data_IF_599118130033
#
_entry.id   IF_599118130033
#
_cell.length_a   1.000
_cell.length_b   1.000
_cell.length_c   1.000
_cell.angle_alpha   90.00
_cell.angle_beta   90.00
_cell.angle_gamma   90.00
#
_symmetry.space_group_name_H-M   'P 1'
#
loop_
_entity.id
_entity.type
_entity.pdbx_description
1 polymer ?
#
# COMPACT_ATOMS: atom_id res chain seq x y z
N UNK A 1 -20.34 19.23 -2.14
CA UNK A 1 -20.52 18.05 -1.19
C UNK A 1 -19.40 17.65 -1.55
N UNK A 2 -17.62 17.29 -1.09
CA UNK A 2 -16.85 16.36 -1.10
C UNK A 2 -17.13 15.11 -0.71
N UNK A 3 -16.50 14.20 -0.94
CA UNK A 3 -16.42 12.50 -0.59
C UNK A 3 -15.53 12.46 0.71
N UNK A 4 -15.02 13.01 1.38
CA UNK A 4 -14.09 13.09 2.35
C UNK A 4 -15.03 13.47 3.98
N UNK A 5 -16.45 14.02 3.59
CA UNK A 5 -17.50 14.15 5.13
C UNK A 5 -17.72 13.34 5.24
N UNK A 6 -17.30 12.26 4.58
CA UNK A 6 -18.19 10.62 5.18
C UNK A 6 -17.26 9.40 5.77
N UNK A 7 -16.60 9.66 6.04
CA UNK A 7 -15.12 9.36 6.52
C UNK A 7 -15.11 9.81 7.86
N UNK A 8 -15.81 8.86 9.00
CA UNK A 8 -15.45 9.35 10.14
C UNK A 8 -13.98 8.75 10.70
N UNK A 9 -12.76 9.45 10.98
CA UNK A 9 -11.25 8.92 11.08
C UNK A 9 -11.10 8.38 12.16
N UNK A 10 -11.38 6.87 12.64
CA UNK A 10 -11.21 6.11 13.51
C UNK A 10 -10.16 7.15 14.41
N UNK A 11 -10.47 7.82 15.35
CA UNK A 11 -9.48 8.51 16.58
C UNK A 11 -9.04 7.56 17.58
N UNK A 12 -7.83 7.32 18.40
CA UNK A 12 -7.21 6.40 18.60
C UNK A 12 -5.92 7.46 19.67
N UNK A 13 -6.53 7.33 20.72
CA UNK A 13 -5.03 7.77 21.62
C UNK A 13 -3.66 7.56 21.14
N UNK A 14 -2.31 8.01 21.52
CA UNK A 14 -1.02 7.97 21.42
C UNK A 14 -0.61 6.45 22.04
N UNK A 15 -1.09 6.35 23.84
CA UNK A 15 -1.12 5.48 24.23
C UNK A 15 -1.57 4.33 23.97
N UNK A 16 -2.85 4.38 23.48
CA UNK A 16 -3.88 3.50 23.09
C UNK A 16 -3.17 2.52 21.52
N UNK A 17 -2.79 3.45 21.00
CA UNK A 17 -1.95 2.88 19.94
C UNK A 17 -0.87 2.22 20.12
N UNK A 18 0.08 2.87 20.80
CA UNK A 18 0.97 1.93 21.34
C UNK A 18 1.01 0.76 21.92
N UNK A 19 -0.34 0.90 23.14
CA UNK A 19 -0.31 -0.48 23.85
C UNK A 19 -0.82 -1.55 22.43
N UNK A 20 -1.57 -0.89 21.85
CA UNK A 20 -1.89 -2.35 20.70
C UNK A 20 -0.65 -2.69 19.50
N UNK A 21 0.16 -1.59 19.16
CA UNK A 21 1.46 -1.94 18.45
C UNK A 21 1.93 -2.90 19.18
N UNK A 22 2.67 -2.52 20.32
CA UNK A 22 2.98 -3.37 21.44
C UNK A 22 2.98 -5.13 21.71
N UNK A 23 1.53 -4.95 21.99
CA UNK A 23 0.77 -6.34 21.94
C UNK A 23 0.74 -6.99 20.55
N UNK A 24 0.92 -6.34 19.26
CA UNK A 24 1.01 -7.11 18.09
C UNK A 24 2.01 -8.05 17.92
N UNK A 25 3.30 -6.98 17.97
CA UNK A 25 4.45 -7.14 17.63
C UNK A 25 4.96 -8.55 18.79
N UNK A 26 4.53 -8.12 20.14
CA UNK A 26 4.50 -9.90 21.08
C UNK A 26 4.09 -10.95 20.86
N UNK A 27 2.85 -10.99 20.17
CA UNK A 27 2.16 -11.82 19.65
C UNK A 27 2.78 -12.49 18.14
N UNK A 28 3.24 -11.60 17.69
CA UNK A 28 4.21 -12.15 16.42
C UNK A 28 5.27 -12.96 16.77
N UNK A 29 6.09 -12.33 17.55
CA UNK A 29 7.18 -13.00 17.99
C UNK A 29 7.27 -13.97 18.56
N UNK A 30 5.99 -14.36 19.73
CA UNK A 30 5.73 -15.85 20.03
C UNK A 30 5.77 -16.91 19.23
N UNK A 31 4.57 -16.30 18.12
CA UNK A 31 3.70 -17.06 17.41
C UNK A 31 5.49 -17.77 16.23
N UNK A 32 6.20 -16.62 16.11
CA UNK A 32 7.20 -17.29 14.95
C UNK A 32 8.14 -17.87 15.78
N UNK A 33 8.51 -17.94 17.61
CA UNK A 33 9.23 -18.33 17.83
C UNK A 33 8.99 -19.94 18.47
N UNK A 34 7.58 -19.91 18.88
CA UNK A 34 6.92 -21.79 18.24
C UNK A 34 6.89 -21.91 17.08
N UNK A 35 6.84 -21.62 15.80
CA UNK A 35 7.30 -21.96 14.47
C UNK A 35 7.52 -21.07 13.66
N UNK A 36 8.63 -21.00 12.72
CA UNK A 36 8.93 -20.07 12.17
C UNK A 36 7.98 -20.30 10.91
N UNK A 37 7.51 -21.00 10.62
CA UNK A 37 6.57 -21.66 9.50
C UNK A 37 5.10 -20.48 10.00
N UNK A 38 4.94 -20.03 10.81
CA UNK A 38 4.30 -19.16 10.91
C UNK A 38 4.51 -17.82 10.54
N UNK A 39 5.27 -17.48 9.95
CA UNK A 39 5.97 -16.07 9.57
C UNK A 39 5.32 -16.44 7.87
N UNK A 40 5.14 -17.40 7.88
CA UNK A 40 4.92 -17.55 5.86
C UNK A 40 3.45 -17.13 6.00
N UNK A 41 2.85 -16.60 5.67
CA UNK A 41 1.42 -16.11 4.72
C UNK A 41 1.18 -16.33 3.00
N UNK A 42 -0.08 -16.63 3.08
CA UNK A 42 -0.23 -16.51 1.71
C UNK A 42 -2.13 -15.30 1.80
N UNK A 43 -1.75 -14.44 0.92
CA UNK A 43 -2.40 -13.54 0.98
C UNK A 43 -3.44 -14.18 -0.57
N UNK A 44 -4.95 -13.97 -0.57
CA UNK A 44 -6.32 -14.39 -1.65
C UNK A 44 -6.86 -13.49 -2.16
N UNK A 45 -6.55 -12.65 -3.02
CA UNK A 45 -7.87 -11.95 -3.60
C UNK A 45 -8.00 -12.38 -5.09
N UNK A 46 -9.80 -12.12 -5.22
CA UNK A 46 -10.29 -12.09 -6.62
C UNK A 46 -10.78 -11.24 -7.25
N UNK A 47 -11.11 -11.22 -8.24
CA UNK A 47 -11.37 -10.05 -8.83
C UNK A 47 -12.57 -10.67 -9.85
N UNK A 48 -13.50 -10.20 -10.33
CA UNK A 48 -14.61 -10.37 -11.76
C UNK A 48 -14.17 -8.84 -12.79
N UNK A 49 -14.58 -8.60 -14.29
CA UNK A 49 -14.56 -7.79 -14.44
C UNK A 49 -16.01 -7.47 -14.50
N UNK A 50 -16.67 -6.40 -14.84
CA UNK A 50 -18.10 -6.12 -15.05
C UNK A 50 -18.30 -4.29 -15.55
N UNK A 51 -19.08 -4.40 -16.24
CA UNK A 51 -18.91 -3.22 -17.57
C UNK A 51 -18.25 -3.43 -18.36
N UNK A 52 -17.80 -2.00 -19.00
CA UNK A 52 -16.86 -2.32 -19.93
C UNK A 52 -15.02 -2.37 -19.46
N UNK A 53 -14.70 -1.61 -18.04
CA UNK A 53 -13.79 -2.13 -17.45
C UNK A 53 -13.68 -2.07 -16.54
N UNK A 54 -14.84 -1.77 -15.34
CA UNK A 54 -15.03 -1.98 -13.80
C UNK A 54 -14.50 -2.93 -13.59
N UNK A 55 -14.10 -3.35 -12.62
CA UNK A 55 -13.29 -4.25 -11.66
C UNK A 55 -14.05 -4.57 -10.40
N UNK A 56 -14.99 -5.60 -9.38
CA UNK A 56 -14.81 -6.36 -8.55
C UNK A 56 -14.17 -6.90 -7.61
N UNK A 57 -13.83 -6.09 -6.61
CA UNK A 57 -12.31 -6.91 -6.28
C UNK A 57 -12.86 -7.44 -4.63
N UNK A 58 -12.50 -8.94 -4.27
CA UNK A 58 -12.56 -9.70 -3.16
C UNK A 58 -11.60 -9.95 -2.02
N UNK A 59 -11.22 -8.64 -0.93
CA UNK A 59 -9.73 -9.29 -0.24
C UNK A 59 -10.39 -10.03 1.09
N UNK A 60 -10.53 -10.81 1.23
CA UNK A 60 -10.88 -11.59 2.81
C UNK A 60 -12.73 -11.21 2.52
N UNK A 61 -12.44 -10.41 3.48
CA UNK A 61 -14.37 -9.97 4.19
C UNK A 61 -14.71 -8.39 3.31
N UNK A 62 -13.39 -7.92 3.18
CA UNK A 62 -13.63 -6.96 2.02
C UNK A 62 -14.10 -6.89 0.21
N UNK A 63 -15.02 -6.41 -0.24
CA UNK A 63 -14.90 -5.60 -1.35
C UNK A 63 -15.23 -4.35 -1.72
N UNK A 64 -14.17 -3.93 -3.04
CA UNK A 64 -14.64 -2.46 -3.37
C UNK A 64 -14.01 -2.70 -4.53
N UNK A 65 -14.48 -1.61 -5.29
CA UNK A 65 -14.62 -1.67 -6.81
C UNK A 65 -13.27 -1.07 -7.59
N UNK A 66 -12.58 -1.32 -8.85
CA UNK A 66 -11.27 -0.51 -9.28
C UNK A 66 -12.49 -0.18 -11.01
N UNK A 67 -11.96 0.93 -11.46
CA UNK A 67 -12.94 1.73 -12.27
C UNK A 67 -11.37 2.49 -13.39
N UNK A 68 -11.56 2.87 -14.58
CA UNK A 68 -11.07 3.88 -15.22
C UNK A 68 -11.60 5.10 -15.67
N UNK A 69 -11.08 5.80 -16.26
CA UNK A 69 -11.79 7.36 -16.29
C UNK A 69 -12.47 7.17 -17.68
N UNK A 70 -12.67 7.71 -18.46
CA UNK A 70 -13.80 7.84 -19.30
C UNK A 70 -12.89 7.73 -20.32
N UNK A 71 -11.62 8.11 -20.83
CA UNK A 71 -10.65 7.94 -21.56
C UNK A 71 -10.48 6.55 -22.16
N UNK A 72 -10.45 6.04 -20.51
CA UNK A 72 -9.68 4.12 -20.82
C UNK A 72 -11.27 3.86 -20.71
N UNK A 73 -12.34 3.96 -21.23
CA UNK A 73 -13.32 3.24 -21.28
C UNK A 73 -13.98 2.97 -20.55
N UNK A 74 -13.87 3.45 -18.99
CA UNK A 74 -14.49 3.56 -17.71
C UNK A 74 -15.61 4.59 -17.57
N UNK A 75 -16.35 4.19 -15.89
CA UNK A 75 -17.36 5.45 -15.83
C UNK A 75 -16.85 6.12 -14.67
N UNK A 76 -15.44 6.47 -14.29
CA UNK A 76 -15.13 6.83 -12.96
C UNK A 76 -15.42 6.76 -11.99
N UNK A 77 -16.29 5.49 -11.61
CA UNK A 77 -17.25 5.13 -10.77
C UNK A 77 -16.13 4.81 -9.28
N UNK A 78 -14.83 4.53 -9.61
CA UNK A 78 -13.52 4.13 -8.39
C UNK A 78 -12.28 4.57 -8.82
N UNK A 79 -11.44 4.57 -8.15
CA UNK A 79 -9.98 4.92 -8.77
C UNK A 79 -9.26 3.66 -9.45
N UNK A 80 -8.86 4.49 -10.70
CA UNK A 80 -8.14 3.12 -11.15
C UNK A 80 -6.90 2.38 -10.73
N UNK A 81 -6.98 1.30 -11.37
CA UNK A 81 -5.65 0.25 -10.89
C UNK A 81 -4.50 0.44 -10.66
N UNK A 82 -3.63 1.76 -11.25
CA UNK A 82 -2.58 2.43 -10.96
C UNK A 82 -2.92 3.68 -9.69
N UNK A 83 -3.78 4.06 -9.94
CA UNK A 83 -4.02 4.93 -8.07
C UNK A 83 -4.43 3.71 -7.28
N UNK A 84 -4.55 3.09 -6.89
CA UNK A 84 -4.57 1.59 -6.17
C UNK A 84 -3.35 1.37 -5.75
N UNK A 85 -2.52 0.51 -6.49
CA UNK A 85 -1.18 0.75 -6.17
C UNK A 85 -0.26 1.94 -5.72
N UNK A 86 0.19 3.10 -5.98
CA UNK A 86 0.09 4.09 -5.56
C UNK A 86 -0.52 3.90 -4.09
N UNK A 87 -1.76 4.20 -3.89
CA UNK A 87 -2.60 3.81 -2.52
C UNK A 87 -2.54 2.55 -2.12
N UNK A 88 -1.78 1.41 -2.01
CA UNK A 88 -1.40 0.48 -1.65
C UNK A 88 0.18 0.91 -0.51
N UNK A 89 0.86 0.64 -1.65
CA UNK A 89 2.17 2.05 -1.32
C UNK A 89 2.28 2.75 -0.14
N UNK A 90 1.48 3.63 -0.17
CA UNK A 90 1.13 4.86 0.35
C UNK A 90 0.75 4.13 2.26
N UNK A 91 -0.10 3.43 1.96
CA UNK A 91 -0.93 2.64 3.21
C UNK A 91 -0.05 1.56 4.23
N UNK A 92 1.10 0.67 3.13
CA UNK A 92 1.93 0.34 3.61
C UNK A 92 3.17 0.99 4.13
N UNK A 93 3.53 2.03 3.95
CA UNK A 93 4.63 2.70 4.51
C UNK A 93 4.03 3.23 6.27
N UNK A 94 2.96 3.58 6.10
CA UNK A 94 2.29 4.33 7.03
C UNK A 94 1.88 3.16 8.11
N UNK A 95 1.80 1.77 7.86
CA UNK A 95 1.77 0.94 8.84
C UNK A 95 3.17 0.43 9.33
N UNK A 96 4.00 0.62 8.08
CA UNK A 96 5.38 0.10 9.01
C UNK A 96 6.24 1.38 9.32
N UNK A 97 5.85 2.56 9.07
CA UNK A 97 6.39 3.70 10.19
C UNK A 97 5.81 3.43 11.57
N UNK A 98 4.38 3.11 11.35
CA UNK A 98 3.82 3.32 12.77
C UNK A 98 4.45 2.13 13.78
N UNK A 99 4.82 0.85 12.96
CA UNK A 99 5.32 -0.55 13.44
C UNK A 99 7.09 -0.22 14.03
N UNK A 100 7.61 0.67 13.20
CA UNK A 100 9.06 0.58 13.71
C UNK A 100 9.13 1.81 14.31
N UNK A 101 8.39 3.25 14.21
CA UNK A 101 8.31 4.07 15.33
C UNK A 101 8.05 3.65 16.88
N UNK A 102 7.07 2.70 16.96
CA UNK A 102 7.01 2.26 18.53
C UNK A 102 8.44 1.42 18.57
N UNK A 103 8.92 0.24 17.66
CA UNK A 103 9.84 -0.66 17.99
C UNK A 103 11.52 0.07 18.18
N UNK A 104 11.32 1.31 17.58
CA UNK A 104 12.72 2.49 18.36
C UNK A 104 12.49 3.26 19.31
N UNK A 105 11.36 3.67 19.99
CA UNK A 105 11.23 4.48 20.84
C UNK A 105 11.18 5.89 20.18
N UNK A 106 10.55 5.98 18.98
CA UNK A 106 10.50 7.43 18.21
C UNK A 106 9.29 7.39 18.04
N UNK A 107 9.18 9.01 18.83
CA UNK A 107 7.58 9.65 18.31
C UNK A 107 7.67 10.15 17.49
N UNK A 108 5.65 9.43 16.45
CA UNK A 108 5.27 10.73 15.76
C UNK A 108 4.00 10.57 16.07
N UNK A 109 3.83 11.96 16.04
CA UNK A 109 2.67 12.20 15.66
C UNK A 109 1.05 12.23 15.17
N UNK A 110 1.99 12.36 13.82
CA UNK A 110 0.82 12.82 12.92
C UNK A 110 2.07 12.07 11.15
N UNK A 111 1.09 11.29 10.48
CA UNK A 111 2.10 10.87 9.34
C UNK A 111 1.02 11.25 7.88
N UNK A 112 1.96 11.76 7.13
CA UNK A 112 1.21 12.63 5.78
C UNK A 112 2.41 11.80 4.59
N UNK A 113 1.65 10.86 3.83
CA UNK A 113 2.44 10.78 2.50
C UNK A 113 1.55 10.71 1.45
N UNK A 114 2.71 11.11 0.39
CA UNK A 114 1.84 11.06 -0.78
C UNK A 114 2.98 10.58 -2.09
N UNK A 115 2.13 9.52 -2.79
CA UNK A 115 2.74 9.02 -4.00
C UNK A 115 2.53 9.91 -5.47
N UNK A 116 4.09 10.39 -6.19
CA UNK A 116 3.20 10.58 -7.70
C UNK A 116 4.23 9.59 -8.79
N UNK A 117 3.12 9.22 -9.42
CA UNK A 117 4.11 8.14 -10.96
C UNK A 117 4.00 8.54 -11.90
N UNK A 118 4.53 8.73 -12.91
CA UNK A 118 5.07 9.01 -13.98
C UNK A 118 4.12 7.38 -14.96
N UNK A 119 3.36 7.48 -15.99
CA UNK A 119 3.06 6.38 -16.80
C UNK A 119 3.31 6.64 -17.87
N UNK A 120 3.74 6.28 -19.19
CA UNK A 120 3.28 6.28 -20.14
C UNK A 120 2.62 4.94 -21.38
N UNK A 121 1.53 5.97 -21.51
CA UNK A 121 0.31 4.68 -21.53
C UNK A 121 0.52 4.46 -23.25
N UNK A 122 1.30 4.71 -23.91
CA UNK A 122 1.83 4.19 -25.54
C UNK A 122 2.07 2.78 -25.27
N UNK A 123 2.57 1.96 -24.49
CA UNK A 123 2.74 0.86 -24.16
C UNK A 123 1.45 -0.43 -23.95
N UNK A 124 0.71 0.61 -23.31
CA UNK A 124 -1.11 0.34 -22.88
C UNK A 124 -1.42 -0.15 -24.27
N UNK A 125 -1.42 0.61 -24.81
CA UNK A 125 -1.92 0.82 -26.40
C UNK A 125 -1.59 -0.12 -27.80
N UNK A 126 -0.40 -0.15 -27.42
CA UNK A 126 -0.03 -0.84 -28.42
C UNK A 126 0.86 0.32 -29.56
N UNK A 127 1.57 1.42 -29.06
CA UNK A 127 1.44 2.44 -30.48
C UNK A 127 3.14 2.51 -30.20
N UNK A 128 3.89 1.85 -29.25
CA UNK A 128 5.30 2.27 -29.00
C UNK A 128 5.74 1.00 -27.68
N UNK A 129 6.35 0.32 -28.73
CA UNK A 129 6.84 -1.22 -27.41
C UNK A 129 8.37 -0.93 -27.12
N UNK A 130 9.32 0.45 -27.00
CA UNK A 130 10.27 0.63 -27.03
C UNK A 130 9.95 0.99 -24.97
N UNK A 131 9.11 2.19 -24.61
CA UNK A 131 8.47 2.21 -24.00
C UNK A 131 8.03 1.30 -22.56
N UNK A 132 8.52 1.93 -21.33
CA UNK A 132 7.80 0.76 -20.00
C UNK A 132 6.17 0.60 -19.92
N UNK A 133 6.37 -0.77 -19.72
CA UNK A 133 4.07 -0.88 -19.19
C UNK A 133 3.88 -0.35 -18.49
N UNK A 134 5.05 -0.17 -17.11
CA UNK A 134 4.46 0.48 -15.67
C UNK A 134 4.91 1.76 -15.43
N UNK A 135 5.11 2.24 -14.40
CA UNK A 135 5.58 3.35 -13.82
C UNK A 135 6.97 3.74 -14.31
N UNK A 136 7.14 4.32 -14.78
CA UNK A 136 8.54 4.91 -15.37
C UNK A 136 9.36 5.62 -13.78
N UNK A 137 8.78 6.27 -13.21
CA UNK A 137 9.02 6.80 -12.15
C UNK A 137 8.08 7.01 -10.98
N UNK A 138 8.57 7.10 -9.59
CA UNK A 138 7.67 6.52 -8.38
C UNK A 138 8.38 7.70 -7.52
N UNK A 139 7.87 8.55 -6.85
CA UNK A 139 8.26 9.48 -5.94
C UNK A 139 7.43 9.61 -4.93
N UNK A 140 8.14 9.40 -3.41
CA UNK A 140 6.95 9.43 -2.33
C UNK A 140 7.83 10.44 -1.72
N UNK A 141 6.90 10.91 -0.98
CA UNK A 141 7.12 12.57 0.23
C UNK A 141 6.33 12.31 1.42
N UNK A 142 7.26 11.85 2.84
CA UNK A 142 6.68 11.27 3.64
C UNK A 142 6.93 12.31 4.71
N UNK A 143 5.67 13.05 5.27
CA UNK A 143 6.09 14.09 6.23
C UNK A 143 5.48 13.78 7.15
N UNK A 144 6.15 13.67 8.62
CA UNK A 144 6.29 13.40 9.98
C UNK A 144 6.39 14.56 10.83
N UNK A 145 5.27 14.33 11.83
CA UNK A 145 5.16 15.56 12.85
C UNK A 145 5.56 14.82 13.84
N UNK A 146 6.02 15.65 14.87
CA UNK A 146 6.66 15.23 16.52
C UNK A 146 7.70 15.54 16.93
N UNK A 147 8.00 15.38 17.90
CA UNK A 147 8.97 15.92 19.10
C UNK A 147 10.73 15.83 18.79
N UNK A 148 10.74 14.72 17.89
CA UNK A 148 11.87 14.18 17.56
C UNK A 148 13.25 14.85 16.64
N UNK A 149 14.41 15.03 16.63
CA UNK A 149 15.15 15.46 15.25
C UNK A 149 14.84 14.91 14.07
N UNK A 150 15.78 15.68 13.38
CA UNK A 150 15.56 15.18 11.58
C UNK A 150 16.41 13.78 11.91
N UNK A 151 17.09 13.49 12.53
CA UNK A 151 18.32 12.42 12.26
C UNK A 151 17.71 11.11 12.91
N UNK A 152 16.54 11.26 13.76
CA UNK A 152 15.85 10.38 14.46
C UNK A 152 15.13 9.90 13.33
N UNK A 153 14.00 10.88 12.50
CA UNK A 153 13.27 10.80 11.41
C UNK A 153 13.70 9.55 10.35
N UNK A 154 15.34 10.56 10.02
CA UNK A 154 16.15 9.66 9.03
C UNK A 154 16.56 8.11 9.34
N UNK A 155 16.88 8.20 10.55
CA UNK A 155 17.26 6.62 10.88
C UNK A 155 16.00 5.61 10.97
N UNK A 156 14.55 5.75 11.30
CA UNK A 156 12.87 5.44 10.95
C UNK A 156 12.78 5.33 9.81
N UNK A 157 12.90 6.33 9.03
CA UNK A 157 12.78 6.24 7.38
C UNK A 157 13.41 5.26 6.98
N UNK A 158 14.73 5.06 7.36
CA UNK A 158 16.22 3.83 6.48
C UNK A 158 15.46 2.43 7.38
N UNK A 159 14.94 2.23 8.52
CA UNK A 159 14.21 1.18 8.90
C UNK A 159 13.23 0.37 7.91
N UNK A 160 11.97 1.85 7.89
CA UNK A 160 10.62 1.48 7.02
C UNK A 160 11.10 0.94 5.74
N UNK A 161 12.27 1.78 5.12
CA UNK A 161 12.98 1.58 3.34
C UNK A 161 13.06 -0.08 3.34
N UNK A 162 14.06 -0.34 4.91
CA UNK A 162 14.00 -1.92 4.60
C UNK A 162 13.41 -2.68 4.77
N UNK A 163 12.72 -2.34 5.15
CA UNK A 163 10.92 -3.72 5.93
C UNK A 163 9.62 -3.42 5.03
N UNK A 164 9.10 -2.42 4.37
CA UNK A 164 7.99 -2.14 3.23
C UNK A 164 8.08 -3.08 2.43
N UNK A 165 7.18 -4.74 2.90
CA UNK A 165 7.02 -4.98 2.13
C UNK A 165 6.56 -4.69 0.59
N UNK A 166 5.47 -3.66 0.43
CA UNK A 166 5.00 -3.48 -1.06
C UNK A 166 6.30 -2.58 -2.08
N UNK A 167 6.82 -2.01 -0.79
CA UNK A 167 7.95 -1.21 -1.10
C UNK A 167 9.01 -1.99 -2.62
N UNK A 168 9.12 -3.03 -1.35
CA UNK A 168 9.69 -3.99 -2.10
C UNK A 168 9.58 -4.47 -3.49
N UNK A 169 8.20 -4.56 -3.53
CA UNK A 169 7.31 -5.28 -5.10
C UNK A 169 7.39 -4.17 -5.81
N UNK A 170 7.89 -3.03 -5.88
CA UNK A 170 7.94 -2.01 -6.36
C UNK A 170 9.80 -1.65 -6.61
N UNK A 171 10.53 -1.94 -6.13
CA UNK A 171 11.99 -1.74 -5.83
C UNK A 171 12.71 -3.22 -6.41
N UNK A 172 12.32 -4.20 -6.51
CA UNK A 172 13.01 -5.05 -6.89
C UNK A 172 11.47 -6.51 -7.69
N UNK A 173 12.38 -7.22 -8.45
CA UNK A 173 11.49 -7.89 -9.16
C UNK A 173 11.39 -9.46 -8.93
N UNK A 174 9.79 -9.31 -8.22
CA UNK A 174 8.94 -10.33 -7.65
C UNK A 174 8.27 -11.41 -8.92
N UNK A 175 8.67 -13.03 -8.91
CA UNK A 175 7.82 -13.85 -10.19
C UNK A 175 6.61 -13.79 -9.76
N UNK A 176 6.33 -13.80 -10.92
CA UNK A 176 4.82 -13.70 -11.50
C UNK A 176 4.30 -14.54 -12.56
N UNK A 177 3.43 -15.83 -12.23
CA UNK A 177 3.19 -16.87 -12.70
C UNK A 177 1.65 -16.38 -13.53
N UNK A 178 1.50 -16.56 -14.52
CA UNK A 178 -0.26 -16.10 -15.28
C UNK A 178 -0.70 -17.47 -16.01
N UNK A 179 -1.80 -17.67 -15.18
CA UNK A 179 -1.97 -19.31 -16.03
C UNK A 179 -3.69 -18.48 -16.70
N UNK A 180 -3.81 -19.09 -18.28
CA UNK A 180 -5.35 -19.00 -18.69
C UNK A 180 -5.93 -20.34 -18.85
N UNK A 181 -7.01 -20.57 -18.32
CA UNK A 181 -8.09 -21.08 -18.42
C UNK A 181 -9.26 -21.13 -19.16
N UNK A 182 -9.54 -21.94 -20.51
CA UNK A 182 -10.80 -21.62 -20.49
C UNK A 182 -12.01 -22.27 -19.89
N UNK A 183 -12.89 -21.59 -19.35
CA UNK A 183 -14.05 -21.96 -18.83
C UNK A 183 -15.56 -22.68 -19.70
#
# INVERSE_FOLDING_TARGET
MTLLETFSRPSISASDRAERLTAAGSAWGERIEADVANAQLTYRVRGSGEGSVVSRITAGKHVFLVDEPGALAGDDSAASPVEYALGALISCQIVVYRLYAQALDIRVDEIDVRAEGDLDVRRLFGIEESVRAGFGDIRLTVTLTGPESDDRYQELKAAVDAHCPVLDLFTNPTPVTVTVNKG
#
